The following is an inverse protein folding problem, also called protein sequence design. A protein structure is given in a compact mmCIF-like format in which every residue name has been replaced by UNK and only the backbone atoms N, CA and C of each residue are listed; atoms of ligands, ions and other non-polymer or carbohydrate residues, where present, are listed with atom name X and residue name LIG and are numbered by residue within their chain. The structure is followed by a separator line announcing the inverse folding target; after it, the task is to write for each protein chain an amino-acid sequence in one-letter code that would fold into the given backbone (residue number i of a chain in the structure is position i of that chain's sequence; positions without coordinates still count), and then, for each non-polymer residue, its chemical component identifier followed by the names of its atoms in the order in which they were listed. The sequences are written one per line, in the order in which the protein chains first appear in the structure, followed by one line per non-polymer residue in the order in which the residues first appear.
data_IF_436543385422
#
_entry.id   IF_436543385422
#
_cell.length_a   1.000
_cell.length_b   1.000
_cell.length_c   1.000
_cell.angle_alpha   90.00
_cell.angle_beta   90.00
_cell.angle_gamma   90.00
#
_symmetry.space_group_name_H-M   'P 1'
#
loop_
_entity.id
_entity.type
_entity.pdbx_description
1 polymer ?
#
# COMPACT_ATOMS: atom_id res chain seq x y z
N UNK A 1 9.18 15.51 -18.11
CA UNK A 1 10.32 14.24 -18.27
C UNK A 1 11.44 14.48 -16.94
N UNK A 2 12.33 15.24 -17.06
CA UNK A 2 13.56 15.49 -15.96
C UNK A 2 12.45 15.54 -14.14
N UNK A 3 11.56 16.75 -14.73
CA UNK A 3 10.56 17.06 -13.56
C UNK A 3 9.22 15.78 -13.34
N UNK A 4 8.89 14.49 -13.54
CA UNK A 4 7.64 14.05 -13.04
C UNK A 4 8.80 12.76 -12.65
N UNK A 5 10.00 12.62 -12.66
CA UNK A 5 10.70 11.74 -11.61
C UNK A 5 10.36 11.93 -10.10
N UNK A 6 10.31 13.16 -9.63
CA UNK A 6 10.73 14.03 -8.39
C UNK A 6 9.13 13.49 -7.74
N UNK A 7 7.93 13.43 -8.62
CA UNK A 7 6.69 13.18 -8.64
C UNK A 7 5.75 11.77 -8.43
N UNK A 8 7.15 10.35 -8.79
CA UNK A 8 7.26 9.18 -8.07
C UNK A 8 7.60 8.82 -6.58
N UNK A 9 6.17 8.17 -6.21
CA UNK A 9 5.89 7.70 -4.60
C UNK A 9 5.70 6.42 -4.16
N UNK A 10 6.96 6.07 -3.10
CA UNK A 10 5.94 4.68 -2.90
C UNK A 10 5.16 5.11 -1.92
N UNK A 11 3.88 4.22 -2.03
CA UNK A 11 2.86 3.96 -0.80
C UNK A 11 3.08 2.61 0.01
N UNK A 12 3.22 3.41 1.36
CA UNK A 12 3.13 1.99 2.75
C UNK A 12 1.57 2.27 2.72
N UNK A 13 1.30 1.18 3.54
CA UNK A 13 -0.33 1.51 3.90
C UNK A 13 -0.63 -0.16 4.33
N UNK A 14 -1.47 -0.41 5.32
CA UNK A 14 -1.45 -1.96 5.68
C UNK A 14 -2.01 -3.00 5.08
N UNK A 15 -1.95 -4.30 4.41
CA UNK A 15 -2.43 -4.74 3.60
C UNK A 15 -3.38 -6.25 4.67
N UNK A 16 -2.11 -7.22 5.22
CA UNK A 16 -2.70 -8.49 5.13
C UNK A 16 -3.48 -7.86 6.87
N UNK A 17 -4.88 -8.27 6.85
CA UNK A 17 -5.21 -7.90 8.41
C UNK A 17 -5.23 -9.24 9.04
N UNK A 18 -6.20 -9.49 10.06
CA UNK A 18 -6.20 -10.48 11.23
C UNK A 18 -7.01 -11.80 10.61
N UNK A 19 -7.69 -11.10 9.80
CA UNK A 19 -8.54 -12.42 8.98
C UNK A 19 -8.96 -11.96 7.54
N UNK A 20 -10.05 -12.33 6.95
CA UNK A 20 -10.10 -12.34 5.63
C UNK A 20 -10.74 -10.39 5.53
N UNK A 21 -11.91 -10.38 5.95
CA UNK A 21 -12.40 -8.61 6.47
C UNK A 21 -11.87 -7.91 6.38
N UNK A 22 -10.77 -8.13 7.58
CA UNK A 22 -9.69 -6.94 7.89
C UNK A 22 -8.57 -6.58 6.65
N UNK A 23 -8.28 -7.72 5.66
CA UNK A 23 -7.60 -7.95 4.52
C UNK A 23 -8.28 -7.11 3.65
N UNK A 24 -9.75 -7.60 3.74
CA UNK A 24 -10.67 -7.03 2.36
C UNK A 24 -10.59 -5.17 2.90
N UNK A 25 -10.72 -4.75 3.99
CA UNK A 25 -10.56 -3.29 4.49
C UNK A 25 -9.63 -2.81 4.48
N UNK A 26 -8.18 -3.35 4.32
CA UNK A 26 -6.97 -2.68 3.96
C UNK A 26 -6.62 -2.64 2.75
N UNK A 27 -7.46 -3.36 1.65
CA UNK A 27 -7.21 -3.51 0.45
C UNK A 27 -7.92 -2.27 -0.07
N UNK A 28 -9.14 -1.65 0.36
CA UNK A 28 -9.80 -0.69 -0.18
C UNK A 28 -9.32 0.55 0.38
N UNK A 29 -8.64 0.47 1.92
CA UNK A 29 -7.43 1.93 2.57
C UNK A 29 -6.53 1.96 1.80
N UNK A 30 -5.99 1.15 1.22
CA UNK A 30 -4.47 1.09 0.10
C UNK A 30 -4.95 1.81 -0.97
N UNK A 31 -6.02 1.56 -1.73
CA UNK A 31 -6.77 1.86 -2.78
C UNK A 31 -6.78 3.20 -2.72
N UNK A 32 -7.74 3.72 -1.58
CA UNK A 32 -7.90 4.79 -1.31
C UNK A 32 -6.61 5.92 -0.93
N UNK A 33 -5.97 5.42 -0.42
CA UNK A 33 -4.25 6.14 -0.65
C UNK A 33 -3.90 6.30 -1.48
N UNK A 34 -4.35 5.40 -2.77
CA UNK A 34 -2.88 5.83 -3.90
C UNK A 34 -3.84 6.89 -4.69
N UNK A 35 -5.13 6.52 -3.95
CA UNK A 35 -6.53 7.96 -4.87
C UNK A 35 -5.94 9.49 -4.23
N UNK A 36 -5.68 9.18 -3.26
CA UNK A 36 -5.32 10.75 -2.40
C UNK A 36 -3.44 11.22 -3.21
N UNK A 37 -3.16 10.16 -2.94
CA UNK A 37 -1.90 10.74 -3.79
C UNK A 37 -1.88 11.10 -5.40
N UNK A 38 -2.27 10.20 -5.88
CA UNK A 38 -2.50 10.70 -7.10
C UNK A 38 -3.66 12.39 -7.13
N UNK A 39 -4.44 12.51 -6.41
CA UNK A 39 -5.16 13.54 -6.35
C UNK A 39 -4.27 15.30 -5.90
N UNK A 40 -2.85 14.83 -5.66
CA UNK A 40 -1.81 15.13 -5.02
C UNK A 40 -0.80 15.66 -6.13
N UNK A 41 -1.19 15.25 -7.15
CA UNK A 41 -0.71 15.32 -8.88
C UNK A 41 0.89 14.45 -8.63
N UNK A 42 0.90 13.48 -7.63
CA UNK A 42 1.89 12.35 -7.26
C UNK A 42 1.83 11.12 -8.02
N UNK A 43 2.39 10.29 -8.77
CA UNK A 43 2.29 8.74 -9.14
C UNK A 43 2.83 7.97 -8.36
N UNK A 44 2.02 7.31 -7.58
CA UNK A 44 2.24 6.65 -6.56
C UNK A 44 2.38 5.05 -7.23
N UNK A 45 3.18 4.36 -6.34
CA UNK A 45 3.19 2.75 -6.55
C UNK A 45 3.31 1.88 -5.09
N UNK A 46 1.91 1.33 -5.22
CA UNK A 46 1.97 0.18 -3.73
C UNK A 46 2.15 -1.28 -4.52
N UNK A 47 3.28 -1.88 -4.10
CA UNK A 47 3.71 -2.73 -4.34
C UNK A 47 3.30 -4.25 -3.91
N UNK A 48 2.80 -3.66 -2.35
CA UNK A 48 2.05 -4.15 -1.66
C UNK A 48 0.47 -5.13 -1.74
N UNK A 49 -0.09 -3.59 -2.34
CA UNK A 49 -1.22 -3.82 -3.33
C UNK A 49 -1.23 -4.56 -4.64
N UNK A 50 -0.36 -4.33 -5.76
CA UNK A 50 -0.23 -4.17 -6.97
C UNK A 50 0.12 -5.79 -6.94
N UNK A 51 1.32 -6.07 -6.75
CA UNK A 51 1.98 -7.31 -6.58
C UNK A 51 0.90 -8.80 -6.17
N UNK A 52 0.11 -8.76 -4.83
CA UNK A 52 -0.53 -9.34 -4.74
C UNK A 52 -2.20 -9.62 -5.18
N UNK A 53 -2.38 -9.05 -6.00
CA UNK A 53 -3.44 -8.96 -6.69
C UNK A 53 -3.31 -10.51 -7.77
N UNK A 54 -5.16 -11.06 -7.65
CA UNK A 54 -5.19 -12.41 -8.42
C UNK A 54 -4.11 -12.65 -9.82
N UNK A 55 -3.34 -13.47 -10.14
CA UNK A 55 -2.89 -13.72 -10.84
C UNK A 55 -1.22 -13.15 -11.15
N UNK A 56 -0.90 -12.36 -10.59
CA UNK A 56 0.15 -11.94 -10.27
C UNK A 56 1.45 -12.36 -9.80
N UNK A 57 1.36 -12.56 -8.43
CA UNK A 57 2.02 -13.46 -7.16
C UNK A 57 1.38 -13.76 -6.53
N UNK A 58 1.60 -15.28 -6.13
CA UNK A 58 0.91 -15.60 -4.60
C UNK A 58 1.85 -15.54 -3.23
N UNK A 59 1.06 -14.75 -2.64
CA UNK A 59 2.25 -14.20 -1.56
C UNK A 59 2.15 -15.59 -0.54
N UNK A 60 1.75 -16.91 -0.51
CA UNK A 60 2.02 -17.66 0.09
C UNK A 60 2.95 -18.92 -0.98
N UNK A 61 3.70 -17.99 -2.25
CA UNK A 61 4.47 -18.70 -2.23
C UNK A 61 5.63 -18.15 -2.15
N UNK A 62 7.25 -18.88 -0.91
CA UNK A 62 8.01 -18.23 -0.49
C UNK A 62 8.98 -17.46 -1.77
N UNK A 63 8.96 -17.74 -3.15
CA UNK A 63 9.57 -17.32 -4.30
C UNK A 63 9.41 -16.41 -4.91
N UNK A 64 7.62 -16.37 -4.79
CA UNK A 64 6.76 -15.26 -5.44
C UNK A 64 7.12 -14.18 -4.52
N UNK A 65 6.62 -14.38 -3.26
CA UNK A 65 6.73 -13.14 -2.16
C UNK A 65 8.33 -12.73 -2.16
N UNK A 66 9.16 -13.35 -2.18
CA UNK A 66 10.52 -12.68 -2.66
C UNK A 66 10.74 -11.68 -3.58
N UNK A 67 10.32 -12.55 -4.82
CA UNK A 67 10.18 -11.63 -6.08
C UNK A 67 9.49 -10.02 -6.04
N UNK A 68 8.07 -10.42 -5.58
CA UNK A 68 7.05 -8.90 -5.45
C UNK A 68 8.06 -8.57 -4.44
N UNK A 69 8.07 -8.42 -3.15
CA UNK A 69 9.18 -8.05 -2.26
C UNK A 69 10.39 -6.61 -3.10
N UNK A 70 11.60 -7.69 -3.69
CA UNK A 70 12.38 -7.13 -3.98
C UNK A 70 12.14 -6.16 -5.96
N UNK A 71 11.14 -6.67 -6.72
CA UNK A 71 10.33 -6.18 -7.50
C UNK A 71 9.88 -4.68 -7.12
N UNK A 72 9.07 -4.58 -5.57
CA UNK A 72 8.88 -3.35 -4.99
C UNK A 72 9.79 -2.11 -4.32
N UNK A 73 11.00 -3.18 -4.03
CA UNK A 73 12.77 -2.62 -3.85
C UNK A 73 13.17 -1.81 -4.84
N UNK A 74 13.31 -2.49 -6.31
CA UNK A 74 13.90 -1.79 -7.27
C UNK A 74 12.98 -0.67 -7.69
N UNK A 75 11.56 -0.77 -7.68
CA UNK A 75 10.62 0.61 -8.22
C UNK A 75 11.14 1.49 -7.10
N UNK A 76 11.42 1.10 -5.79
CA UNK A 76 11.13 2.62 -4.89
C UNK A 76 12.46 2.87 -4.94
N UNK A 77 13.49 2.18 -5.70
CA UNK A 77 14.41 3.42 -5.60
C UNK A 77 15.17 3.96 -6.20
N UNK A 78 13.79 4.42 -7.36
CA UNK A 78 13.68 5.26 -8.47
C UNK A 78 12.38 6.42 -7.87
N UNK A 79 11.78 6.20 -6.59
CA UNK A 79 10.85 6.73 -6.18
C UNK A 79 11.70 8.01 -5.37
N UNK A 80 10.76 9.51 -5.15
CA UNK A 80 11.54 10.51 -4.60
C UNK A 80 11.15 10.54 -3.03
N UNK A 81 10.24 9.74 -2.63
CA UNK A 81 9.78 9.48 -1.36
C UNK A 81 8.54 8.47 -1.10
N UNK A 82 9.07 8.05 0.11
CA UNK A 82 7.95 7.13 0.51
C UNK A 82 7.39 7.97 1.61
N UNK A 83 5.59 7.56 1.31
CA UNK A 83 4.67 8.14 1.94
C UNK A 83 3.64 7.26 2.82
N UNK A 84 3.77 7.29 3.88
CA UNK A 84 3.24 6.07 4.90
C UNK A 84 1.72 6.56 5.33
N UNK A 85 0.78 6.06 5.10
CA UNK A 85 -1.04 6.41 5.62
C UNK A 85 -1.19 5.73 6.43
N UNK A 86 -0.95 6.52 8.01
CA UNK A 86 -0.90 5.76 9.30
C UNK A 86 -2.22 5.82 10.11
N UNK A 87 -3.57 6.02 9.49
CA UNK A 87 -5.21 6.11 10.18
C UNK A 87 -5.10 4.79 10.62
N UNK A 88 -4.90 3.50 9.71
CA UNK A 88 -4.99 2.29 10.68
C UNK A 88 -3.65 1.81 11.35
N UNK A 89 -2.69 2.37 11.94
CA UNK A 89 -1.51 2.39 12.48
C UNK A 89 -0.88 1.75 11.23
N UNK A 90 0.20 1.88 12.04
CA UNK A 90 1.80 0.87 11.54
C UNK A 90 1.75 -0.80 11.26
N UNK A 91 1.47 -1.17 10.45
CA UNK A 91 1.69 -2.80 10.17
C UNK A 91 3.50 -2.92 10.30
N UNK A 92 3.37 -4.25 10.66
CA UNK A 92 4.65 -4.84 10.28
C UNK A 92 5.48 -4.77 9.07
N UNK A 93 4.53 -4.55 8.20
CA UNK A 93 5.16 -4.76 7.26
C UNK A 93 5.74 -3.49 6.29
N UNK A 94 4.95 -2.28 7.31
CA UNK A 94 4.80 -1.24 7.02
C UNK A 94 6.02 -0.37 7.73
N UNK A 95 6.27 -1.45 8.60
CA UNK A 95 7.80 -1.41 9.58
C UNK A 95 9.13 -1.47 8.72
N UNK A 96 8.71 -2.69 7.92
CA UNK A 96 10.37 -2.53 6.93
C UNK A 96 10.25 -1.90 6.11
N UNK A 97 8.66 -1.53 5.65
CA UNK A 97 8.79 -0.33 4.58
C UNK A 97 9.83 1.47 4.64
N UNK A 98 9.25 1.36 6.26
CA UNK A 98 10.04 2.41 6.49
C UNK A 98 11.42 2.37 6.88
N UNK A 99 11.53 1.40 7.34
CA UNK A 99 13.15 0.80 7.78
C UNK A 99 14.01 1.20 6.89
N UNK A 100 13.32 0.08 5.79
CA UNK A 100 14.52 0.41 4.31
C UNK A 100 14.19 1.59 3.52
N UNK A 101 13.32 2.58 3.62
CA UNK A 101 13.42 4.25 3.01
C UNK A 101 14.78 4.80 4.00
N UNK A 102 14.26 4.88 5.18
CA UNK A 102 15.50 5.33 5.91
C UNK A 102 17.21 4.88 5.93
N UNK A 103 17.05 3.66 5.32
CA UNK A 103 18.46 3.50 5.32
C UNK A 103 18.69 3.30 3.98
N UNK A 104 18.24 3.76 2.92
CA UNK A 104 18.25 4.37 1.73
C UNK A 104 18.04 6.11 1.50
N UNK A 105 17.96 6.82 2.75
CA UNK A 105 18.17 8.31 2.64
C UNK A 105 17.15 8.86 2.09
N UNK A 106 15.60 8.05 1.90
CA UNK A 106 14.73 8.33 1.14
C UNK A 106 13.86 9.29 2.27
N UNK A 107 13.36 10.38 1.89
CA UNK A 107 12.01 11.42 2.30
C UNK A 107 11.41 10.38 2.59
N UNK A 108 10.55 10.53 4.05
CA UNK A 108 9.44 9.60 4.48
C UNK A 108 8.48 10.70 4.91
N UNK A 109 7.27 10.63 4.65
CA UNK A 109 6.12 11.57 4.86
C UNK A 109 4.88 10.35 5.53
N UNK A 110 4.34 10.63 6.64
CA UNK A 110 3.68 10.49 6.86
C UNK A 110 2.32 11.14 7.05
N UNK A 111 1.05 10.67 6.35
CA UNK A 111 -0.10 11.20 6.16
C UNK A 111 -1.07 10.51 6.67
N UNK A 112 -2.43 10.99 6.71
CA UNK A 112 -4.17 10.45 7.00
C UNK A 112 -4.68 11.03 5.99
N UNK A 113 -5.60 9.69 5.42
CA UNK A 113 -6.93 10.35 4.84
C UNK A 113 -7.59 11.90 5.29
N UNK A 114 -7.66 12.49 4.10
CA UNK A 114 -8.81 13.65 4.39
C UNK A 114 -10.54 13.47 5.04
N UNK A 115 -10.68 12.39 4.97
CA UNK A 115 -12.18 11.99 5.83
C UNK A 115 -12.12 10.27 5.62
N UNK A 116 -11.03 10.15 6.66
CA UNK A 116 -10.80 8.69 7.11
C UNK A 116 -12.32 8.20 8.00
N UNK A 117 -12.70 8.95 8.46
CA UNK A 117 -13.78 8.09 9.11
C UNK A 117 -15.54 7.60 8.48
N UNK A 118 -15.48 8.93 7.52
CA UNK A 118 -16.32 8.98 6.87
C UNK A 118 -16.28 7.66 5.24
N UNK A 119 -14.60 7.15 5.15
CA UNK A 119 -14.50 6.21 4.42
C UNK A 119 -14.27 5.25 4.93
N UNK A 120 -13.99 5.22 6.09
CA UNK A 120 -14.22 3.89 7.09
C UNK A 120 -15.29 3.24 7.30
N UNK A 121 -16.44 4.03 7.45
CA UNK A 121 -18.05 3.71 7.98
C UNK A 121 -18.36 3.23 6.23
N UNK A 122 -18.00 3.44 5.44
CA UNK A 122 -18.58 3.46 3.94
C UNK A 122 -17.94 1.78 3.38
N UNK A 123 -16.98 1.41 3.90
CA UNK A 123 -16.14 0.76 3.84
C UNK A 123 -16.27 -0.56 4.56
N UNK A 124 -16.81 -0.46 5.70
CA UNK A 124 -17.26 -1.55 7.00
C UNK A 124 -18.90 -1.78 5.97
N UNK A 125 -19.97 -1.16 5.66
CA UNK A 125 -20.48 -1.32 5.03
C UNK A 125 -20.46 -2.38 3.42
N UNK A 126 -19.56 -2.16 2.61
CA UNK A 126 -19.10 -2.99 1.67
C UNK A 126 -18.45 -4.15 2.16
N UNK A 127 -17.57 -4.15 3.33
CA UNK A 127 -16.77 -5.67 3.11
C UNK A 127 -18.17 -6.57 4.48
N UNK A 128 -18.99 -5.84 5.18
CA UNK A 128 -19.73 -6.90 5.39
C UNK A 128 -21.18 -7.29 4.95
N UNK A 129 -21.28 -6.87 4.01
CA UNK A 129 -22.22 -7.28 2.28
C UNK A 129 -21.72 -8.43 1.79
N UNK A 130 -20.65 -8.41 1.78
CA UNK A 130 -19.94 -9.37 1.43
C UNK A 130 -19.20 -10.95 1.70
N UNK A 131 -19.83 -12.26 0.79
CA UNK A 131 -19.53 -13.19 1.23
C UNK A 131 -18.31 -13.57 0.57
N UNK A 132 -17.11 -13.29 0.60
CA UNK A 132 -16.11 -13.34 -0.66
C UNK A 132 -15.14 -14.52 0.02
N UNK A 133 -15.23 -15.50 -0.73
CA UNK A 133 -14.14 -16.44 -0.56
C UNK A 133 -12.73 -15.75 -1.35
N UNK A 134 -12.14 -16.06 -0.73
CA UNK A 134 -10.42 -15.55 -1.08
C UNK A 134 -10.06 -16.61 -2.44
N UNK A 135 -10.14 -16.78 -3.70
CA UNK A 135 -9.67 -17.89 -4.55
C UNK A 135 -8.11 -17.31 -4.47
N UNK A 136 -7.67 -18.49 -4.48
CA UNK A 136 -6.01 -19.20 -4.02
C UNK A 136 -5.44 -18.78 -5.62
#
# INVERSE_FOLDING_TARGET
MESDLEKLVVIESPFKGEGYHETELNILYARACVHDSLTRGEYPYASHLFYTQDGILNDKDEKERSLGINAGISWGNLAKKTVVYQDRGISKGMEYGIKRAKEQGKEIEFRNLPNYDSFLQKAKEKVSGKDYEFKK
#
